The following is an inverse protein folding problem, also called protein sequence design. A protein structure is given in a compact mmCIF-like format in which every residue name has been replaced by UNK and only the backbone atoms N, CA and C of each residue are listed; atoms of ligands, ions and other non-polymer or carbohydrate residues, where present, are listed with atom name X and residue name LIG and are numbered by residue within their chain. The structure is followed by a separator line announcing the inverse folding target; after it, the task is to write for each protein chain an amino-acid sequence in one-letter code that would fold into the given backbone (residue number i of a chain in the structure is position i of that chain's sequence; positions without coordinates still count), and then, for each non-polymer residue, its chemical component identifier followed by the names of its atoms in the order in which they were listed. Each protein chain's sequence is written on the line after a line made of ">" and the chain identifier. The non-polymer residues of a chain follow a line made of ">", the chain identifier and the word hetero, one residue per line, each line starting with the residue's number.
data_IF_256577077199
#
_entry.id   IF_256577077199
#
_cell.length_a   1.000
_cell.length_b   1.000
_cell.length_c   1.000
_cell.angle_alpha   90.00
_cell.angle_beta   90.00
_cell.angle_gamma   90.00
#
_symmetry.space_group_name_H-M   'P 1'
#
loop_
_entity.id
_entity.type
_entity.pdbx_description
1 polymer ?
#
# COMPACT_ATOMS: atom_id res chain seq x y z
N UNK A 1 11.82 9.40 -4.03
CA UNK A 1 11.94 7.88 -4.10
C UNK A 1 11.18 7.43 -2.59
N UNK A 2 11.55 7.99 -1.06
CA UNK A 2 10.74 7.41 -0.17
C UNK A 2 9.39 7.20 -0.16
N UNK A 3 8.41 8.12 -0.76
CA UNK A 3 7.36 8.34 -0.98
C UNK A 3 6.82 6.85 -2.15
N UNK A 4 7.62 6.80 -2.78
CA UNK A 4 6.99 5.87 -3.36
C UNK A 4 7.37 4.31 -3.13
N UNK A 5 8.25 4.51 -2.87
CA UNK A 5 8.92 2.83 -1.94
C UNK A 5 8.00 2.48 -0.83
N UNK A 6 7.58 3.37 -0.04
CA UNK A 6 6.33 3.51 1.18
C UNK A 6 5.51 3.03 0.81
N UNK A 7 5.27 3.55 -0.29
CA UNK A 7 3.25 3.15 -1.18
C UNK A 7 3.28 2.20 -1.79
N UNK A 8 4.20 1.63 -2.53
CA UNK A 8 4.80 -0.07 -3.14
C UNK A 8 4.81 -0.91 -2.12
N UNK A 9 5.37 -0.52 -1.03
CA UNK A 9 5.63 -1.48 0.18
C UNK A 9 3.96 -1.67 0.75
N UNK A 10 3.28 -0.98 0.92
CA UNK A 10 1.81 -0.80 1.35
C UNK A 10 1.15 -1.99 0.25
N UNK A 11 1.23 -1.67 -1.01
CA UNK A 11 0.70 -2.24 -2.23
C UNK A 11 0.79 -3.80 -1.84
N UNK A 12 1.98 -4.24 -1.89
CA UNK A 12 2.79 -5.40 -1.28
C UNK A 12 2.25 -6.11 -0.58
N UNK A 13 1.81 -5.06 0.90
CA UNK A 13 1.52 -5.83 2.26
C UNK A 13 -0.38 -6.00 2.40
N UNK A 14 -0.23 -5.22 1.28
CA UNK A 14 -2.02 -5.52 1.14
C UNK A 14 -2.64 -6.63 0.67
N UNK A 15 -1.45 -6.54 -0.79
CA UNK A 15 -1.69 -8.07 -1.51
C UNK A 15 -1.04 -8.90 -0.97
N UNK A 16 -0.36 -8.98 0.07
CA UNK A 16 0.13 -10.47 0.25
C UNK A 16 -0.48 -10.77 1.23
N UNK A 17 -1.45 -10.19 2.29
CA UNK A 17 -2.28 -10.28 3.43
C UNK A 17 -3.31 -10.28 3.23
N UNK A 18 -4.15 -9.08 2.25
CA UNK A 18 -5.69 -9.06 2.50
C UNK A 18 -6.09 -9.91 1.47
N UNK A 19 -5.36 -9.96 0.54
CA UNK A 19 -5.95 -10.47 -1.46
C UNK A 19 -5.18 -11.83 -1.64
N UNK A 20 -4.59 -12.26 -1.48
CA UNK A 20 -3.54 -13.50 -1.59
C UNK A 20 -4.58 -14.68 -1.13
N UNK A 21 -5.14 -14.82 0.37
CA UNK A 21 -6.19 -15.66 0.25
C UNK A 21 -7.38 -15.83 -0.29
N UNK A 22 -7.93 -14.74 -1.15
CA UNK A 22 -8.85 -14.39 -1.70
C UNK A 22 -8.44 -15.14 -3.45
N UNK A 23 -7.34 -14.90 -3.82
CA UNK A 23 -6.98 -15.24 -5.27
C UNK A 23 -7.04 -17.24 -5.50
N UNK A 24 -7.26 -17.06 -7.20
CA UNK A 24 -6.37 -18.27 -7.08
C UNK A 24 -4.84 -18.91 -6.88
N UNK A 25 -4.68 -19.79 -7.08
CA UNK A 25 -2.94 -20.69 -6.50
C UNK A 25 -2.76 -20.05 -8.23
N UNK A 26 -3.32 -20.53 -9.71
CA UNK A 26 -3.03 -20.27 -10.75
C UNK A 26 -2.05 -18.82 -11.02
N UNK A 27 -3.16 -17.78 -10.81
CA UNK A 27 -3.08 -16.23 -10.56
C UNK A 27 -1.82 -15.99 -9.79
N UNK A 28 -1.95 -16.48 -8.38
CA UNK A 28 -0.57 -16.19 -7.65
C UNK A 28 0.89 -16.48 -8.15
N UNK A 29 0.40 -17.65 -8.92
CA UNK A 29 2.03 -18.21 -9.07
C UNK A 29 2.48 -17.69 -10.76
N UNK A 30 1.68 -17.00 -11.56
CA UNK A 30 1.99 -16.56 -12.47
C UNK A 30 3.00 -15.07 -12.62
N UNK A 31 3.80 -15.04 -13.92
CA UNK A 31 4.94 -14.49 -13.91
C UNK A 31 4.49 -13.02 -13.67
N UNK A 32 3.24 -12.31 -14.12
CA UNK A 32 2.91 -10.93 -14.07
C UNK A 32 2.59 -10.55 -12.34
N UNK A 33 1.60 -11.80 -11.91
CA UNK A 33 1.61 -11.60 -10.70
C UNK A 33 2.61 -11.70 -9.63
N UNK A 34 4.04 -12.62 -10.10
CA UNK A 34 5.13 -12.14 -9.24
C UNK A 34 5.68 -10.95 -9.21
N UNK A 35 5.86 -10.87 -10.76
CA UNK A 35 6.39 -9.48 -11.19
C UNK A 35 5.92 -7.97 -10.40
N UNK A 36 4.78 -7.62 -10.75
CA UNK A 36 4.21 -6.66 -10.55
C UNK A 36 3.75 -6.77 -9.10
N UNK A 37 3.50 -7.96 -7.95
CA UNK A 37 3.05 -7.67 -6.95
C UNK A 37 4.46 -8.05 -5.67
N UNK A 38 5.01 -8.66 -6.05
CA UNK A 38 5.83 -9.13 -5.76
C UNK A 38 7.29 -8.68 -5.92
N UNK A 39 8.20 -8.79 -7.13
CA UNK A 39 9.47 -8.27 -7.15
C UNK A 39 9.78 -7.25 -7.30
N UNK A 40 8.87 -6.51 -8.25
CA UNK A 40 8.86 -4.95 -7.85
C UNK A 40 8.87 -3.96 -6.78
N UNK A 41 7.65 -4.56 -5.76
CA UNK A 41 7.18 -3.78 -4.65
C UNK A 41 8.97 -3.98 -3.99
N UNK A 42 9.70 -5.10 -4.05
CA UNK A 42 11.39 -5.51 -3.30
C UNK A 42 11.73 -5.07 -3.84
N UNK A 43 12.09 -4.69 -4.99
CA UNK A 43 13.25 -4.15 -5.69
C UNK A 43 13.17 -2.35 -5.36
N UNK A 44 12.22 -1.92 -5.08
CA UNK A 44 11.79 -0.35 -5.34
C UNK A 44 12.02 -0.28 -3.25
N UNK A 45 11.92 -1.01 -2.94
CA UNK A 45 12.27 -1.06 -1.29
C UNK A 45 14.35 -0.87 -1.19
N UNK A 46 14.26 -2.12 -1.83
CA UNK A 46 15.96 -2.16 -1.83
C UNK A 46 16.72 -1.32 -2.50
N UNK A 47 15.84 -0.73 -3.67
CA UNK A 47 16.62 1.01 -4.69
C UNK A 47 16.37 1.88 -3.35
N UNK A 48 15.80 1.81 -2.69
CA UNK A 48 15.50 3.48 -1.68
C UNK A 48 16.18 2.96 -0.45
N UNK A 49 16.60 2.11 -0.41
CA UNK A 49 17.92 1.88 0.79
C UNK A 49 19.01 1.68 0.68
N UNK A 50 19.58 1.14 -0.63
CA UNK A 50 20.29 1.32 -0.80
C UNK A 50 21.32 2.27 -1.86
N UNK A 51 20.45 3.05 -2.74
CA UNK A 51 20.80 4.32 -3.69
C UNK A 51 20.06 5.36 -3.25
N UNK A 52 19.25 5.85 -2.19
CA UNK A 52 19.02 7.01 -1.69
C UNK A 52 19.82 7.77 -0.88
N UNK A 53 20.50 8.82 -1.79
CA UNK A 53 21.13 9.45 -1.07
C UNK A 53 21.07 10.64 -0.07
N UNK A 54 19.53 10.36 0.23
CA UNK A 54 18.68 11.30 1.21
C UNK A 54 18.73 12.87 0.66
N UNK A 55 17.89 13.89 1.74
CA UNK A 55 18.27 14.89 1.29
C UNK A 55 19.12 15.28 2.29
N UNK A 56 20.42 16.22 1.97
CA UNK A 56 20.97 17.26 2.72
C UNK A 56 20.50 17.26 4.09
N UNK A 57 19.26 17.75 4.30
CA UNK A 57 18.53 18.34 5.51
C UNK A 57 17.56 17.74 6.20
N UNK A 58 18.19 16.22 5.95
CA UNK A 58 17.56 15.08 7.14
C UNK A 58 16.70 14.15 7.22
N UNK A 59 15.80 13.53 7.84
CA UNK A 59 14.55 11.90 7.27
C UNK A 59 13.66 13.02 6.39
N UNK A 60 13.71 11.82 5.77
CA UNK A 60 12.18 12.29 4.92
C UNK A 60 11.33 12.24 5.56
N UNK A 61 9.97 13.36 5.62
CA UNK A 61 9.02 13.83 6.23
C UNK A 61 7.60 12.10 6.10
N UNK A 62 7.04 11.54 7.21
CA UNK A 62 6.56 10.56 6.79
C UNK A 62 5.02 11.24 6.31
N UNK A 63 4.88 12.27 6.42
CA UNK A 63 3.47 12.70 6.29
C UNK A 63 3.21 12.79 4.59
N UNK A 64 5.03 12.82 3.49
CA UNK A 64 4.94 12.68 2.42
C UNK A 64 4.17 11.43 1.48
N UNK A 65 4.74 10.58 2.80
CA UNK A 65 4.57 8.96 1.65
C UNK A 65 2.61 8.69 2.21
N UNK A 66 2.24 9.28 2.49
CA UNK A 66 0.62 9.22 2.27
C UNK A 66 -0.03 9.87 0.77
N UNK A 67 0.78 11.22 0.48
CA UNK A 67 0.17 11.47 -0.64
C UNK A 67 -0.31 10.58 -1.57
N UNK A 68 0.46 9.08 -1.89
CA UNK A 68 0.34 8.49 -3.09
C UNK A 68 -1.26 7.80 -2.59
N UNK A 69 -1.66 6.91 -1.15
CA UNK A 69 -3.15 6.17 -0.85
C UNK A 69 -3.91 7.08 -0.93
N UNK A 70 -3.06 8.60 -0.16
CA UNK A 70 -4.39 9.45 -0.06
C UNK A 70 -5.15 9.82 -1.72
N UNK A 71 -4.83 10.03 -2.60
CA UNK A 71 -4.91 10.26 -3.76
C UNK A 71 -5.00 9.29 -4.73
N UNK A 72 -4.86 8.10 -4.63
CA UNK A 72 -5.52 6.83 -4.50
C UNK A 72 -6.94 6.67 -4.59
N UNK A 73 -6.94 6.99 -3.43
CA UNK A 73 -8.21 6.39 -2.50
C UNK A 73 -9.25 7.59 -2.68
N UNK A 74 -8.99 8.74 -2.79
CA UNK A 74 -9.64 10.16 -3.53
C UNK A 74 -10.04 9.28 -4.63
N UNK A 75 -9.27 9.04 -5.51
CA UNK A 75 -9.41 8.66 -7.33
C UNK A 75 -10.69 7.55 -6.93
N UNK A 76 -10.56 6.30 -5.88
CA UNK A 76 -11.17 5.06 -6.18
C UNK A 76 -12.46 5.94 -5.67
N UNK A 77 -12.83 6.61 -4.67
CA UNK A 77 -14.05 7.26 -4.49
C UNK A 77 -14.98 8.18 -5.54
N UNK A 78 -13.94 8.88 -6.30
CA UNK A 78 -14.79 9.66 -7.42
C UNK A 78 -14.94 8.32 -8.60
N UNK A 79 -14.26 7.76 -8.72
CA UNK A 79 -14.85 6.59 -10.09
C UNK A 79 -15.87 5.72 -9.17
N UNK A 80 -16.04 5.40 -8.09
CA UNK A 80 -17.34 4.78 -7.69
C UNK A 80 -18.58 5.32 -7.35
N UNK A 81 -18.75 6.80 -7.53
CA UNK A 81 -19.79 7.99 -7.36
C UNK A 81 -19.66 8.27 -8.94
N UNK A 82 -19.02 7.95 -9.90
CA UNK A 82 -18.98 8.18 -11.41
C UNK A 82 -19.54 6.73 -12.14
N UNK A 83 -19.95 5.93 -11.09
CA UNK A 83 -20.20 4.59 -11.89
C UNK A 83 -19.70 3.97 -12.20
N UNK A 84 -18.21 3.94 -12.52
CA UNK A 84 -17.30 2.65 -12.87
C UNK A 84 -17.64 1.53 -11.84
N UNK A 85 -17.31 0.50 -12.91
CA UNK A 85 -17.54 -0.69 -12.76
C UNK A 85 -15.92 -1.28 -12.92
N UNK A 86 -15.33 -2.31 -11.94
CA UNK A 86 -14.37 -3.09 -12.04
C UNK A 86 -14.39 -4.62 -11.91
N UNK A 87 -13.58 -5.30 -12.39
CA UNK A 87 -13.58 -6.59 -12.86
C UNK A 87 -15.21 -7.74 -12.09
N UNK A 88 -15.57 -8.29 -12.96
CA UNK A 88 -17.09 -9.02 -11.61
C UNK A 88 -18.24 -8.39 -11.19
N UNK A 89 -18.07 -6.73 -12.03
CA UNK A 89 -19.23 -6.19 -11.75
C UNK A 89 -18.84 -4.72 -10.39
N UNK A 90 -17.76 -5.28 -9.70
CA UNK A 90 -17.64 -4.69 -8.61
C UNK A 90 -17.42 -3.19 -8.40
N UNK A 91 -18.16 -2.56 -7.49
CA UNK A 91 -18.23 -0.97 -7.37
C UNK A 91 -16.78 -0.27 -6.90
N UNK A 92 -15.95 -1.08 -6.34
CA UNK A 92 -14.95 -0.52 -5.90
C UNK A 92 -13.50 -1.57 -6.61
N UNK A 93 -12.53 -1.01 -6.65
CA UNK A 93 -11.12 -2.16 -6.84
C UNK A 93 -10.71 -3.04 -6.13
N UNK A 94 -11.11 -3.00 -4.77
CA UNK A 94 -11.06 -3.82 -3.20
C UNK A 94 -12.45 -3.33 -2.63
N UNK A 95 -12.12 -5.29 -1.96
CA UNK A 95 -13.90 -5.48 -1.12
C UNK A 95 -13.71 -4.22 0.16
N UNK A 96 -13.28 -3.78 1.09
CA UNK A 96 -12.68 -3.27 2.12
C UNK A 96 -13.15 -1.73 1.90
N UNK A 97 -12.73 -1.25 -0.02
CA UNK A 97 -13.43 0.12 0.26
C UNK A 97 -14.18 0.38 -0.60
N UNK A 98 -15.26 -0.58 -0.45
CA UNK A 98 -16.45 -0.77 -1.14
C UNK A 98 -17.33 0.22 -0.07
N UNK A 99 -17.36 1.27 -0.15
CA UNK A 99 -18.81 2.06 0.71
C UNK A 99 -19.99 1.87 0.50
N UNK A 100 -20.51 1.47 -0.50
CA UNK A 100 -21.57 0.65 -1.42
C UNK A 100 -22.42 -0.64 -0.52
N UNK A 101 -21.30 -1.53 -0.29
CA UNK A 101 -21.69 -2.20 0.42
C UNK A 101 -21.38 -2.56 2.21
N UNK A 102 -20.19 -1.68 2.77
CA UNK A 102 -19.72 -1.58 3.97
C UNK A 102 -19.88 -0.70 4.68
N UNK A 103 -20.65 0.39 4.20
CA UNK A 103 -20.73 1.92 4.67
C UNK A 103 -19.43 1.93 5.12
N UNK A 104 -19.48 3.86 5.54
CA UNK A 104 -18.44 4.10 6.01
C UNK A 104 -18.11 3.83 7.88
N UNK A 105 -19.04 3.51 8.65
CA UNK A 105 -18.39 3.66 9.61
C UNK A 105 -19.28 2.26 10.39
N UNK A 106 -19.95 1.46 10.00
CA UNK A 106 -20.70 0.21 10.28
C UNK A 106 -19.51 -0.67 11.00
N UNK A 107 -20.26 -1.30 11.96
CA UNK A 107 -19.25 -2.88 12.70
C UNK A 107 -20.61 -3.50 12.57
N UNK A 108 -20.91 -4.67 11.59
CA UNK A 108 -21.79 -5.85 11.10
C UNK A 108 -21.12 -7.22 11.15
N UNK A 109 -21.22 -8.09 12.16
CA UNK A 109 -21.24 -9.28 11.45
C UNK A 109 -19.53 -9.57 11.18
N UNK A 110 -18.13 -9.07 11.69
CA UNK A 110 -17.25 -9.14 11.59
C UNK A 110 -16.80 -8.28 10.38
N UNK A 111 -17.87 -7.74 9.80
CA UNK A 111 -17.17 -6.54 8.51
C UNK A 111 -16.89 -5.25 9.30
N UNK A 112 -16.09 -4.42 8.84
CA UNK A 112 -15.22 -3.34 9.15
C UNK A 112 -15.90 -2.10 8.20
N UNK A 113 -16.71 -1.42 8.06
CA UNK A 113 -16.98 -0.14 7.41
C UNK A 113 -15.29 0.34 6.51
N UNK A 114 -15.59 1.41 5.60
CA UNK A 114 -14.31 1.49 5.10
C UNK A 114 -14.01 2.97 5.98
N UNK A 115 -14.25 3.79 6.71
CA UNK A 115 -13.19 4.46 7.56
C UNK A 115 -12.58 3.38 8.60
N UNK A 116 -12.76 2.62 8.91
CA UNK A 116 -12.21 1.67 10.35
C UNK A 116 -10.68 1.32 9.11
N UNK A 117 -11.50 0.12 7.97
CA UNK A 117 -10.38 0.13 6.94
C UNK A 117 -8.92 0.71 6.64
N UNK A 118 -9.56 2.46 6.31
CA UNK A 118 -8.02 3.71 6.19
C UNK A 118 -7.43 3.84 7.32
N UNK A 119 -8.03 3.56 8.91
CA UNK A 119 -7.20 3.92 9.34
C UNK A 119 -6.49 2.70 10.15
N UNK A 120 -6.64 1.54 9.37
CA UNK A 120 -5.69 0.19 9.60
C UNK A 120 -4.84 0.46 8.81
N UNK A 121 -4.89 0.71 7.38
CA UNK A 121 -4.28 0.91 6.24
C UNK A 121 -3.37 1.84 6.58
N UNK A 122 -3.62 2.79 7.04
CA UNK A 122 -2.91 4.26 7.05
C UNK A 122 -2.00 3.91 8.23
N UNK A 123 -2.20 2.96 9.58
CA UNK A 123 -1.54 2.73 10.92
C UNK A 123 -0.62 1.90 10.05
N UNK A 124 -1.32 0.70 9.15
CA UNK A 124 0.16 0.08 8.90
C UNK A 124 0.96 0.70 8.23
N UNK A 125 0.19 1.70 7.13
CA UNK A 125 1.56 2.72 6.20
C UNK A 125 2.86 3.05 7.00
N UNK A 126 2.02 3.90 8.52
CA UNK A 126 3.12 4.66 9.00
C UNK A 126 3.88 3.30 9.80
N UNK A 127 3.92 2.49 10.20
CA UNK A 127 4.84 1.32 10.54
C UNK A 127 6.00 0.89 9.66
N UNK A 128 4.88 0.81 7.95
CA UNK A 128 6.03 0.51 7.21
C UNK A 128 7.19 1.37 6.61
N UNK A 129 6.77 2.58 6.89
CA UNK A 129 7.29 3.73 6.49
C UNK A 129 8.37 4.35 7.97
N UNK A 130 8.21 4.10 8.91
CA UNK A 130 9.11 3.96 9.85
C UNK A 130 10.44 2.65 9.91
N UNK A 131 9.65 1.27 9.35
CA UNK A 131 10.70 0.52 9.30
C UNK A 131 11.38 0.78 8.09
N UNK A 132 11.28 1.08 7.01
CA UNK A 132 11.79 1.48 6.19
C UNK A 132 12.53 2.46 5.62
N UNK A 133 12.42 3.45 6.47
CA UNK A 133 13.58 4.62 7.04
C UNK A 133 14.58 4.24 8.23
N UNK A 134 13.94 3.04 9.23
CA UNK A 134 15.15 2.56 10.19
C UNK A 134 15.95 1.48 9.69
N UNK A 135 15.75 0.87 8.46
CA UNK A 135 16.27 0.20 7.67
C UNK A 135 17.40 0.68 7.29
N UNK A 136 16.79 1.82 6.44
CA UNK A 136 17.83 2.46 5.34
C UNK A 136 18.91 3.51 6.29
N UNK A 137 18.42 3.47 7.70
CA UNK A 137 19.74 4.45 8.76
C UNK A 137 20.47 3.14 8.99
N UNK A 138 20.07 2.10 9.22
CA UNK A 138 21.54 1.18 9.76
C UNK A 138 22.02 0.75 8.41
N UNK A 139 21.42 0.30 7.23
CA UNK A 139 22.14 0.14 6.05
C UNK A 139 23.73 1.06 5.97
N UNK A 140 23.06 2.90 5.97
CA UNK A 140 23.53 3.90 5.62
C UNK A 140 25.15 3.57 6.87
N UNK A 141 24.63 3.66 7.93
CA UNK A 141 25.90 3.47 9.12
C UNK A 141 26.70 2.44 8.97
N UNK A 142 26.29 1.57 8.43
CA UNK A 142 27.42 0.31 8.00
C UNK A 142 28.43 0.33 6.79
N UNK A 143 27.88 1.25 6.14
CA UNK A 143 28.71 1.32 5.17
C UNK A 143 29.83 2.50 4.93
N UNK A 144 29.36 3.42 5.79
CA UNK A 144 30.72 4.58 6.62
C UNK A 144 31.72 3.99 7.37
N UNK A 145 31.46 2.25 8.10
CA UNK A 145 33.26 2.04 8.58
C UNK A 145 33.77 1.40 7.80
#
# INVERSE_FOLDING_TARGET
>A
RFALAAGILLTFTVFSLLLTPMLNRSYLLSADNLLVHNAVPLLAALDYMLFDEGLEDGQPRIGWAYALPAAYFVLTLVLMQSGVRYAGGASAPYYFLNVRTLGWFGVRRGQLGVFWWVVILCLLHWVLARLLQGLRSMVKKHGER
#
